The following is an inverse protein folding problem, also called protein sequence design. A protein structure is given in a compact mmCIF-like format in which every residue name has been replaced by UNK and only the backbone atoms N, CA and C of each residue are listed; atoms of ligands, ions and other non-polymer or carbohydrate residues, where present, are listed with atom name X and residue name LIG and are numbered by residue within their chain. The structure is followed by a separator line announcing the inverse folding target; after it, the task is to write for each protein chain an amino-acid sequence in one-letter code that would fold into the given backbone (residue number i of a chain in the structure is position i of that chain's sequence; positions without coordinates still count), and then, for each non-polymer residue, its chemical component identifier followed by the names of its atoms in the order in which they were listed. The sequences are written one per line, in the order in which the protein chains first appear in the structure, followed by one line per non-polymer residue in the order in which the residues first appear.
data_IF_279249024354
#
_entry.id   IF_279249024354
#
_cell.length_a   1.000
_cell.length_b   1.000
_cell.length_c   1.000
_cell.angle_alpha   90.00
_cell.angle_beta   90.00
_cell.angle_gamma   90.00
#
_symmetry.space_group_name_H-M   'P 1'
#
loop_
_entity.id
_entity.type
_entity.pdbx_description
1 polymer ?
#
# COMPACT_ATOMS: atom_id res chain seq x y z
N UNK A 1 11.57 -14.66 7.02
CA UNK A 1 10.46 -13.33 6.66
C UNK A 1 9.89 -12.92 7.84
N UNK A 2 10.52 -11.54 7.93
CA UNK A 2 9.84 -10.84 9.41
C UNK A 2 8.67 -10.61 9.21
N UNK A 3 8.24 -11.68 10.56
CA UNK A 3 6.47 -11.59 10.81
C UNK A 3 5.54 -10.47 10.90
N UNK A 4 4.61 -9.94 9.79
CA UNK A 4 3.83 -9.09 9.86
C UNK A 4 2.68 -9.63 10.91
N UNK A 5 2.25 -8.55 12.05
CA UNK A 5 1.56 -9.10 13.27
C UNK A 5 0.26 -8.28 12.44
N UNK A 6 -0.92 -9.50 12.72
CA UNK A 6 -2.34 -8.71 12.28
C UNK A 6 -2.59 -7.61 13.31
N UNK A 7 -2.93 -6.37 12.80
CA UNK A 7 -3.73 -5.54 13.80
C UNK A 7 -5.07 -5.52 14.29
N UNK A 8 -5.59 -5.66 12.56
CA UNK A 8 -7.26 -5.40 12.96
C UNK A 8 -7.50 -6.17 11.42
N UNK A 9 -9.10 -6.13 11.48
CA UNK A 9 -9.57 -6.10 9.57
C UNK A 9 -9.13 -5.31 8.58
N UNK A 10 -8.15 -4.22 8.67
CA UNK A 10 -7.62 -3.72 7.40
C UNK A 10 -6.21 -3.52 7.65
N UNK A 11 -5.79 -3.27 9.17
CA UNK A 11 -4.46 -3.00 8.88
C UNK A 11 -3.02 -4.82 9.52
N UNK A 12 -2.13 -4.65 8.92
CA UNK A 12 -0.77 -5.28 9.70
C UNK A 12 0.21 -4.60 10.39
N UNK A 13 1.27 -4.71 11.22
CA UNK A 13 2.09 -4.26 11.97
C UNK A 13 3.14 -4.68 11.43
N UNK A 14 4.26 -4.32 10.98
CA UNK A 14 5.51 -4.39 10.88
C UNK A 14 6.54 -5.08 12.21
N UNK A 15 7.59 -5.33 12.05
CA UNK A 15 8.48 -5.13 13.43
C UNK A 15 9.26 -4.32 13.66
N UNK A 16 9.00 -3.51 12.92
CA UNK A 16 9.78 -1.70 12.39
C UNK A 16 8.76 -0.76 13.17
N UNK A 17 7.45 -1.47 13.31
CA UNK A 17 6.28 -0.65 14.03
C UNK A 17 5.31 -0.01 12.85
N UNK A 18 5.87 -0.16 11.63
CA UNK A 18 5.41 0.21 10.64
C UNK A 18 4.16 -0.41 10.25
N UNK A 19 3.01 1.06 10.04
CA UNK A 19 1.50 -0.13 9.73
C UNK A 19 1.47 -0.29 8.15
N UNK A 20 0.71 -1.56 7.80
CA UNK A 20 0.21 -1.92 6.64
C UNK A 20 -1.26 -2.21 6.37
N UNK A 21 -1.34 -1.49 5.05
CA UNK A 21 -2.60 -2.08 4.56
C UNK A 21 -2.59 -2.40 3.33
N UNK A 22 -3.49 -3.49 2.70
CA UNK A 22 -3.32 -3.61 1.25
C UNK A 22 -4.23 -2.64 0.27
N UNK A 23 -3.29 -2.13 -0.56
CA UNK A 23 -4.02 -1.43 -1.83
C UNK A 23 -4.42 -2.34 -2.86
N UNK A 24 -5.87 -2.21 -3.14
CA UNK A 24 -6.37 -2.96 -4.53
C UNK A 24 -6.24 -2.45 -5.50
N UNK A 25 -5.69 -0.76 -5.58
CA UNK A 25 -5.16 -0.45 -7.13
C UNK A 25 -3.45 -0.33 -7.37
N UNK A 26 -2.95 -0.48 -6.36
CA UNK A 26 -1.21 -1.56 -6.29
C UNK A 26 -1.44 -2.65 -6.64
N UNK A 27 -2.60 -3.29 -6.17
CA UNK A 27 -2.41 -4.93 -6.36
C UNK A 27 -1.46 -5.69 -5.01
N UNK A 28 -1.03 -4.67 -4.27
CA UNK A 28 -0.39 -4.97 -2.93
C UNK A 28 -0.31 -4.26 -1.85
N UNK A 29 0.73 -4.55 -0.77
CA UNK A 29 0.61 -4.06 0.51
C UNK A 29 1.23 -2.81 0.60
N UNK A 30 0.69 -1.80 0.93
CA UNK A 30 1.45 -0.22 1.11
C UNK A 30 2.02 -0.49 2.94
N UNK A 31 2.56 0.37 3.31
CA UNK A 31 3.49 0.58 4.42
C UNK A 31 3.90 1.95 4.74
N UNK A 32 3.53 2.42 6.21
CA UNK A 32 3.49 3.61 6.21
C UNK A 32 3.91 3.56 7.82
N UNK A 33 4.85 4.81 7.89
CA UNK A 33 5.32 5.45 9.27
C UNK A 33 4.31 5.87 9.79
N UNK A 34 3.65 5.79 11.40
CA UNK A 34 2.67 6.42 11.60
C UNK A 34 3.36 6.89 13.03
N UNK A 35 2.72 8.01 13.90
CA UNK A 35 2.75 8.85 15.01
C UNK A 35 4.58 8.69 15.89
N UNK A 36 5.61 8.79 14.47
CA UNK A 36 6.80 8.56 15.02
C UNK A 36 7.34 9.99 15.16
N UNK A 37 7.29 10.70 15.51
CA UNK A 37 8.04 12.19 15.37
C UNK A 37 9.24 12.55 15.36
N UNK A 38 9.93 11.81 15.81
CA UNK A 38 11.27 11.55 15.85
C UNK A 38 12.08 10.81 15.25
N UNK A 39 11.60 10.08 14.15
CA UNK A 39 12.13 9.25 13.22
C UNK A 39 11.87 9.87 11.51
N UNK A 40 13.51 9.89 11.02
CA UNK A 40 13.10 11.13 9.66
C UNK A 40 12.72 10.17 8.62
N UNK A 41 12.17 11.04 8.09
CA UNK A 41 11.28 10.63 6.96
C UNK A 41 9.62 10.86 6.86
N UNK A 42 8.62 10.75 6.06
CA UNK A 42 7.00 11.13 5.78
C UNK A 42 6.79 10.10 7.46
N UNK A 43 6.32 10.48 8.16
CA UNK A 43 5.13 10.33 9.10
C UNK A 43 3.63 11.08 9.41
N UNK A 44 2.76 9.58 9.25
CA UNK A 44 1.24 9.91 9.30
C UNK A 44 0.73 9.91 10.99
N UNK A 45 -0.23 10.89 10.74
CA UNK A 45 -1.09 11.10 11.67
C UNK A 45 -2.55 9.89 11.55
N UNK A 46 -2.63 8.69 12.89
CA UNK A 46 -3.24 7.62 12.86
C UNK A 46 -4.38 7.85 13.99
N UNK A 47 -5.51 7.23 13.77
CA UNK A 47 -6.48 7.22 14.60
C UNK A 47 -6.22 6.76 15.65
N UNK A 48 -5.99 5.11 15.72
CA UNK A 48 -5.37 4.00 16.60
C UNK A 48 -6.23 3.10 16.04
N UNK A 49 -7.22 3.07 14.89
CA UNK A 49 -8.05 2.17 14.78
C UNK A 49 -8.21 1.13 13.77
N UNK A 50 -7.70 0.05 13.84
CA UNK A 50 -7.18 -0.77 12.78
C UNK A 50 -8.41 -1.57 12.06
N UNK A 51 -9.65 -1.11 12.14
CA UNK A 51 -10.41 -2.01 11.82
C UNK A 51 -11.45 -0.65 10.43
N UNK A 52 -11.29 0.56 11.20
CA UNK A 52 -11.66 1.61 10.38
C UNK A 52 -10.34 2.50 10.41
N UNK A 53 -9.30 2.76 9.81
CA UNK A 53 -7.93 3.56 9.53
C UNK A 53 -8.62 4.73 9.26
N UNK A 54 -7.68 6.01 9.68
CA UNK A 54 -7.58 7.21 9.32
C UNK A 54 -6.46 7.25 9.39
N UNK A 55 -5.49 8.03 8.25
CA UNK A 55 -4.34 8.30 7.95
C UNK A 55 -4.29 10.08 7.57
N UNK A 56 -3.78 10.81 8.50
CA UNK A 56 -3.35 11.89 7.78
C UNK A 56 -1.94 12.71 7.66
N UNK A 57 -1.90 13.11 6.67
CA UNK A 57 -2.33 13.58 5.61
C UNK A 57 -2.55 12.67 4.37
N UNK A 58 -2.83 13.09 3.23
CA UNK A 58 -2.59 11.66 2.26
C UNK A 58 -1.61 11.00 2.37
N UNK A 59 -1.85 9.64 1.83
CA UNK A 59 -0.61 8.86 1.65
C UNK A 59 -0.15 8.53 0.07
N UNK A 60 0.77 9.26 -0.02
CA UNK A 60 1.54 9.36 -1.62
C UNK A 60 3.02 7.58 -1.56
N UNK A 61 2.69 6.60 -2.14
CA UNK A 61 3.86 5.73 -2.15
C UNK A 61 3.87 5.63 -4.04
N UNK A 62 5.65 6.12 -4.10
CA UNK A 62 5.79 5.82 -5.42
C UNK A 62 6.83 4.63 -5.58
N UNK A 63 6.70 3.84 -6.77
CA UNK A 63 7.45 2.70 -6.67
C UNK A 63 7.52 2.51 -8.62
N UNK A 64 7.44 0.81 -9.10
CA UNK A 64 7.31 0.34 -10.26
C UNK A 64 6.34 -0.47 -10.37
N UNK A 65 5.35 -0.84 -11.05
CA UNK A 65 4.35 -1.80 -11.04
C UNK A 65 4.89 -3.16 -11.03
N UNK A 66 4.21 -4.13 -11.08
CA UNK A 66 4.33 -5.13 -11.20
C UNK A 66 4.74 -5.47 -12.57
N UNK A 67 5.49 -6.84 -12.99
CA UNK A 67 6.18 -7.22 -13.68
C UNK A 67 5.02 -8.36 -14.77
N UNK A 68 4.34 -8.09 -15.89
CA UNK A 68 3.37 -9.24 -16.54
C UNK A 68 4.21 -10.62 -16.86
N UNK A 69 3.40 -11.54 -16.88
CA UNK A 69 4.13 -12.56 -16.91
C UNK A 69 5.33 -12.21 -18.58
N UNK A 70 4.76 -11.62 -19.40
CA UNK A 70 5.66 -11.86 -20.58
C UNK A 70 6.61 -10.74 -20.19
N UNK A 71 6.80 -9.55 -19.75
CA UNK A 71 7.80 -9.15 -18.46
C UNK A 71 9.01 -9.97 -18.17
N UNK A 72 8.20 -10.92 -17.01
CA UNK A 72 8.61 -12.13 -16.36
C UNK A 72 9.60 -12.65 -17.42
N UNK A 73 9.11 -13.43 -18.76
CA UNK A 73 9.58 -14.34 -19.20
C UNK A 73 10.90 -13.64 -20.05
N UNK A 74 10.53 -12.52 -20.26
CA UNK A 74 11.91 -11.85 -21.44
C UNK A 74 12.64 -11.36 -20.09
N UNK A 75 12.73 -10.88 -18.75
CA UNK A 75 14.06 -10.97 -18.10
C UNK A 75 14.45 -12.12 -18.00
N UNK A 76 13.63 -13.54 -17.89
CA UNK A 76 14.41 -15.07 -17.45
C UNK A 76 15.16 -15.44 -18.68
N UNK A 77 14.55 -15.01 -19.70
CA UNK A 77 15.31 -15.06 -21.21
C UNK A 77 16.88 -14.04 -21.24
N UNK A 78 16.79 -13.25 -20.82
CA UNK A 78 18.24 -12.27 -20.75
C UNK A 78 17.74 -10.90 -21.52
N UNK A 79 16.42 -10.86 -21.74
CA UNK A 79 15.98 -9.45 -22.31
C UNK A 79 16.01 -8.45 -20.94
N UNK A 80 15.63 -7.43 -21.74
CA UNK A 80 15.66 -6.03 -20.80
C UNK A 80 13.84 -5.72 -20.98
N UNK A 81 13.39 -5.14 -19.74
CA UNK A 81 12.03 -4.36 -19.70
C UNK A 81 12.50 -3.54 -18.90
N UNK A 82 11.68 -2.02 -19.25
CA UNK A 82 11.69 -0.69 -18.83
C UNK A 82 11.13 -0.67 -17.57
N UNK A 83 11.59 -0.07 -16.60
CA UNK A 83 10.58 -0.20 -15.36
C UNK A 83 9.49 0.98 -15.81
N UNK A 84 8.04 0.47 -15.13
CA UNK A 84 7.19 1.50 -15.39
C UNK A 84 6.94 1.99 -14.31
N UNK A 85 6.89 3.32 -13.82
CA UNK A 85 6.56 4.14 -13.08
C UNK A 85 5.48 3.90 -12.29
N UNK A 86 5.54 3.37 -10.56
CA UNK A 86 4.07 3.50 -10.26
C UNK A 86 3.92 4.78 -9.03
N UNK A 87 2.76 5.75 -9.14
CA UNK A 87 2.12 6.68 -7.87
C UNK A 87 0.97 6.38 -7.78
N UNK A 88 0.85 6.16 -6.57
CA UNK A 88 -0.39 6.27 -5.62
C UNK A 88 -0.45 6.79 -4.33
N UNK A 89 -1.40 8.34 -4.81
CA UNK A 89 -1.95 9.08 -4.14
C UNK A 89 -3.22 8.49 -3.48
N UNK A 90 -3.64 8.95 -2.37
CA UNK A 90 -5.10 8.61 -1.63
C UNK A 90 -5.06 9.13 -0.24
N UNK A 91 -6.41 9.36 0.26
CA UNK A 91 -6.97 9.73 1.60
C UNK A 91 -7.44 8.06 1.71
N UNK A 92 -6.99 7.70 3.49
CA UNK A 92 -7.35 6.57 3.64
C UNK A 92 -8.49 6.88 4.92
N UNK A 93 -9.82 6.64 4.95
CA UNK A 93 -10.58 7.44 6.24
C UNK A 93 -11.72 6.39 6.53
N UNK A 94 -11.78 6.07 7.41
CA UNK A 94 -13.05 5.26 8.28
C UNK A 94 -12.94 3.71 7.29
N UNK A 95 -11.86 3.23 7.39
CA UNK A 95 -11.84 1.75 6.57
C UNK A 95 -11.79 2.31 4.89
N UNK A 96 -11.73 3.23 4.37
CA UNK A 96 -11.95 2.83 2.91
C UNK A 96 -10.71 3.58 2.29
N UNK A 97 -10.31 3.61 1.13
CA UNK A 97 -8.88 4.32 0.83
C UNK A 97 -9.86 5.13 -0.23
N UNK A 98 -9.83 6.32 -1.08
CA UNK A 98 -9.77 7.47 -2.30
C UNK A 98 -9.16 7.48 -2.70
N UNK A 99 -8.33 7.23 -4.19
CA UNK A 99 -7.90 7.33 -5.01
C UNK A 99 -7.89 8.62 -5.61
N UNK A 100 -6.67 9.67 -5.45
CA UNK A 100 -6.79 10.49 -6.61
C UNK A 100 -6.28 10.68 -7.84
N UNK A 101 -6.84 11.67 -8.50
CA UNK A 101 -6.62 11.93 -9.87
C UNK A 101 -4.90 11.66 -10.78
N UNK A 102 -4.09 11.79 -9.61
CA UNK A 102 -2.83 11.43 -10.06
C UNK A 102 -2.18 10.05 -9.73
N UNK A 103 -2.88 9.18 -9.14
CA UNK A 103 -2.26 7.92 -9.33
C UNK A 103 -2.49 7.19 -10.90
N UNK A 104 -1.05 6.71 -11.74
CA UNK A 104 -0.77 5.73 -12.39
C UNK A 104 -1.42 4.75 -12.50
N UNK A 105 -2.41 3.85 -11.83
CA UNK A 105 -3.12 2.59 -11.99
C UNK A 105 -4.59 2.96 -11.87
N UNK A 106 -4.81 2.00 -12.25
CA UNK A 106 -6.53 1.70 -13.18
C UNK A 106 -8.00 2.25 -11.83
N UNK A 107 -7.43 2.64 -10.80
CA UNK A 107 -8.27 3.05 -9.73
C UNK A 107 -8.29 4.32 -9.59
N UNK A 108 -7.33 5.07 -10.62
CA UNK A 108 -7.35 6.88 -9.98
C UNK A 108 -8.76 7.28 -10.33
N UNK A 109 -9.17 7.98 -8.53
CA UNK A 109 -10.19 8.95 -8.96
C UNK A 109 -11.61 7.83 -8.24
N UNK A 110 -10.93 6.60 -8.00
CA UNK A 110 -12.36 5.37 -7.37
C UNK A 110 -11.71 5.66 -5.81
N UNK A 111 -13.09 5.29 -5.21
CA UNK A 111 -13.04 4.87 -3.82
C UNK A 111 -13.42 3.44 -3.32
N UNK A 112 -13.11 2.53 -2.92
CA UNK A 112 -13.37 1.32 -2.11
C UNK A 112 -12.77 1.16 -0.67
N UNK A 113 -14.00 0.05 -0.49
CA UNK A 113 -13.34 -0.40 1.22
C UNK A 113 -11.92 -1.05 0.91
N UNK A 114 -11.07 -0.81 2.05
CA UNK A 114 -9.96 -1.23 2.43
C UNK A 114 -10.44 -3.22 2.85
N UNK A 115 -9.52 -3.84 1.51
CA UNK A 115 -9.99 -5.62 1.98
C UNK A 115 -9.41 -5.88 3.56
N UNK A 116 -9.68 -6.71 4.02
CA UNK A 116 -9.57 -7.87 4.94
C UNK A 116 -8.18 -7.86 4.45
N UNK A 117 -6.96 -7.33 5.72
CA UNK A 117 -5.90 -7.34 5.94
C UNK A 117 -5.43 -8.96 5.61
N UNK A 118 -5.32 -9.94 6.56
CA UNK A 118 -5.12 -11.03 6.69
C UNK A 118 -5.78 -12.44 5.32
N UNK A 119 -6.90 -11.88 4.79
CA UNK A 119 -7.12 -12.45 3.72
C UNK A 119 -6.37 -11.54 2.31
N UNK A 120 -6.39 -10.43 2.28
CA UNK A 120 -5.64 -9.85 0.76
C UNK A 120 -3.83 -10.41 1.06
N UNK A 121 -3.75 -10.08 2.11
CA UNK A 121 -2.13 -11.10 2.28
C UNK A 121 -1.97 -12.70 2.08
N UNK A 122 -2.81 -13.49 2.48
CA UNK A 122 -3.09 -14.61 1.91
C UNK A 122 -2.73 -14.74 0.42
N UNK A 123 -3.68 -14.04 -0.04
CA UNK A 123 -4.11 -14.16 -1.24
C UNK A 123 -2.97 -13.16 -2.44
N UNK A 124 -1.83 -12.73 -1.85
CA UNK A 124 -0.73 -12.15 -2.86
C UNK A 124 0.13 -12.82 -2.84
#
# INVERSE_FOLDING_TARGET
MSEIKILGRCLGQGADGSIWFFCPGCNGPHSIRVNSPNTPGPNWGYNGNPDLPTFTPSVHVTGVHHLTEEEYATLTAGGHVQPRPLSCHSFVTDGRIQYLGDCTHSMAGKTVDLPEWSKAWEAW
#
